data_IF_190595116580
#
_entry.id   IF_190595116580
#
_cell.length_a   1.000
_cell.length_b   1.000
_cell.length_c   1.000
_cell.angle_alpha   90.00
_cell.angle_beta   90.00
_cell.angle_gamma   90.00
#
_symmetry.space_group_name_H-M   'P 1'
#
loop_
_entity.id
_entity.type
_entity.pdbx_description
1 polymer ?
#
# COMPACT_ATOMS: atom_id res chain seq x y z
N UNK A 1 18.89 -6.46 -7.64
CA UNK A 1 17.20 -6.94 -8.40
C UNK A 1 16.88 -7.85 -7.61
N UNK A 2 15.31 -7.41 -7.01
CA UNK A 2 14.70 -8.52 -6.30
C UNK A 2 13.00 -8.50 -6.61
N UNK A 3 12.17 -9.62 -6.42
CA UNK A 3 11.15 -9.96 -6.86
C UNK A 3 10.66 -8.87 -6.33
N UNK A 4 9.36 -7.96 -6.52
CA UNK A 4 8.65 -7.88 -5.39
C UNK A 4 6.84 -7.99 -6.42
N UNK A 5 6.13 -8.51 -5.16
CA UNK A 5 5.02 -9.04 -5.74
C UNK A 5 3.89 -7.73 -5.07
N UNK A 6 3.19 -7.28 -5.58
CA UNK A 6 1.79 -6.55 -5.47
C UNK A 6 0.37 -7.34 -5.77
N UNK A 7 -0.10 -7.54 -4.02
CA UNK A 7 -1.23 -8.30 -4.31
C UNK A 7 -2.58 -7.22 -4.29
N UNK A 8 -3.51 -6.77 -5.25
CA UNK A 8 -4.25 -5.55 -5.48
C UNK A 8 -3.71 -4.85 -6.64
N UNK A 9 -4.42 -4.83 -7.63
CA UNK A 9 -4.09 -3.95 -8.66
C UNK A 9 -5.53 -2.82 -8.73
N UNK A 10 -5.35 -2.19 -7.37
CA UNK A 10 -5.94 -0.95 -7.06
C UNK A 10 -4.86 0.38 -7.85
N UNK A 11 -5.07 1.57 -7.66
CA UNK A 11 -4.76 2.86 -7.49
C UNK A 11 -3.36 3.04 -7.13
N UNK A 12 -3.75 2.62 -5.59
CA UNK A 12 -2.09 2.79 -5.11
C UNK A 12 -1.38 2.04 -5.15
N UNK A 13 -2.01 0.63 -5.53
CA UNK A 13 -0.42 -0.26 -5.14
C UNK A 13 -0.01 -0.18 -6.82
N UNK A 14 -0.93 0.05 -7.54
CA UNK A 14 -0.31 0.02 -9.05
C UNK A 14 0.30 1.44 -9.19
N UNK A 15 0.26 2.72 -8.65
CA UNK A 15 1.23 3.32 -8.60
C UNK A 15 2.66 3.31 -7.55
N UNK A 16 2.75 2.74 -6.56
CA UNK A 16 3.61 2.11 -5.92
C UNK A 16 4.38 1.41 -7.33
N UNK A 17 4.22 0.29 -8.21
CA UNK A 17 5.13 -0.21 -9.25
C UNK A 17 5.84 1.20 -9.74
N UNK A 18 5.94 1.48 -9.84
CA UNK A 18 6.99 3.06 -10.91
C UNK A 18 7.86 3.32 -10.09
N UNK A 19 8.19 3.74 -8.47
CA UNK A 19 9.21 3.42 -8.33
C UNK A 19 10.27 2.37 -7.84
N UNK A 20 9.53 1.39 -7.79
CA UNK A 20 10.17 0.00 -7.55
C UNK A 20 10.62 -0.34 -8.89
N UNK A 21 9.81 -0.20 -9.97
CA UNK A 21 10.36 -0.47 -11.06
C UNK A 21 11.37 -0.02 -11.57
N UNK A 22 11.79 1.08 -11.31
CA UNK A 22 12.67 2.54 -11.89
C UNK A 22 13.73 2.16 -10.78
N UNK A 23 13.89 1.21 -9.91
CA UNK A 23 14.74 1.00 -9.07
C UNK A 23 15.47 -0.49 -9.80
N UNK A 24 15.01 -0.93 -10.46
CA UNK A 24 15.37 -1.80 -11.45
C UNK A 24 15.58 -3.41 -10.91
N UNK A 25 13.75 -3.53 -10.16
CA UNK A 25 13.46 -4.85 -9.38
C UNK A 25 11.95 -5.02 -10.59
N UNK A 26 11.84 -6.46 -10.93
CA UNK A 26 10.96 -7.18 -11.00
C UNK A 26 10.02 -7.32 -10.59
N UNK A 27 8.80 -6.40 -10.43
CA UNK A 27 7.89 -6.43 -10.36
C UNK A 27 6.59 -7.60 -11.08
N UNK A 28 5.38 -7.85 -10.09
CA UNK A 28 4.66 -8.82 -10.47
C UNK A 28 2.90 -8.63 -9.99
N UNK A 29 2.66 -8.22 -10.40
CA UNK A 29 1.16 -7.07 -9.99
C UNK A 29 -0.01 -8.47 -10.12
N UNK A 30 -0.33 -8.76 -9.35
CA UNK A 30 -1.78 -10.26 -9.24
C UNK A 30 -3.23 -8.68 -8.72
N UNK A 31 -4.24 -9.28 -9.50
CA UNK A 31 -5.12 -8.75 -9.30
C UNK A 31 -6.03 -9.29 -8.14
N UNK A 32 -6.74 -9.03 -7.60
CA UNK A 32 -7.92 -9.27 -6.28
C UNK A 32 -8.63 -10.02 -7.52
N UNK A 33 -10.18 -10.67 -6.44
CA UNK A 33 -11.29 -10.81 -7.01
C UNK A 33 -11.87 -9.94 -7.86
N UNK A 34 -11.93 -8.92 -7.56
CA UNK A 34 -12.35 -7.69 -7.95
C UNK A 34 -11.64 -6.90 -9.02
N UNK A 35 -10.75 -7.03 -9.56
CA UNK A 35 -9.66 -6.40 -10.15
C UNK A 35 -9.53 -7.31 -11.62
N UNK A 36 -10.17 -8.13 -12.28
CA UNK A 36 -9.88 -8.72 -13.24
C UNK A 36 -9.75 -8.42 -14.77
N UNK A 37 -10.72 -7.65 -15.15
CA UNK A 37 -11.05 -6.49 -15.68
C UNK A 37 -9.66 -5.66 -15.86
N UNK A 38 -9.22 -4.97 -14.75
CA UNK A 38 -7.87 -4.41 -14.73
C UNK A 38 -6.70 -5.42 -15.08
N UNK A 39 -6.45 -6.10 -14.56
CA UNK A 39 -5.68 -7.32 -15.42
C UNK A 39 -5.54 -7.43 -16.35
N UNK A 40 -6.70 -7.71 -16.82
CA UNK A 40 -6.96 -8.11 -18.36
C UNK A 40 -6.74 -6.87 -19.20
N UNK A 41 -6.93 -5.25 -19.16
CA UNK A 41 -6.73 -4.38 -19.75
C UNK A 41 -4.97 -4.61 -19.84
N UNK A 42 -4.56 -4.30 -18.35
CA UNK A 42 -3.13 -4.04 -18.43
C UNK A 42 -2.37 -5.78 -18.92
N UNK A 43 -2.56 -6.85 -18.91
CA UNK A 43 -2.09 -7.16 -20.06
C UNK A 43 -2.33 -7.19 -21.64
N UNK A 44 -3.22 -6.45 -21.43
CA UNK A 44 -3.44 -5.87 -23.34
C UNK A 44 -2.04 -5.01 -23.63
N UNK A 45 -2.21 -3.93 -22.80
CA UNK A 45 -1.54 -3.14 -23.26
C UNK A 45 -1.27 -1.98 -22.54
N UNK A 46 -0.56 -2.25 -21.03
CA UNK A 46 0.22 -2.21 -19.42
C UNK A 46 -0.55 -0.38 -19.49
N UNK A 47 -2.35 -0.48 -19.77
CA UNK A 47 -3.14 0.63 -19.60
C UNK A 47 -3.59 0.79 -18.31
N UNK A 48 -3.64 1.46 -16.87
CA UNK A 48 -4.53 1.11 -16.01
C UNK A 48 -5.88 1.71 -16.00
N UNK A 49 -7.36 1.27 -15.97
CA UNK A 49 -7.92 2.31 -16.60
C UNK A 49 -8.93 2.78 -15.70
N UNK A 50 -8.55 2.72 -14.20
CA UNK A 50 -8.92 3.41 -12.80
C UNK A 50 -7.45 4.65 -12.41
N UNK A 51 -6.44 4.31 -12.26
CA UNK A 51 -5.45 5.35 -12.77
C UNK A 51 -5.03 6.06 -13.84
N UNK A 52 -5.42 5.77 -14.97
CA UNK A 52 -6.01 6.43 -16.07
C UNK A 52 -3.96 6.99 -16.58
N UNK A 53 -3.32 5.68 -16.28
CA UNK A 53 -2.07 5.77 -16.48
C UNK A 53 -1.32 4.38 -17.49
N UNK A 54 -0.18 4.73 -18.15
CA UNK A 54 0.46 3.25 -18.82
C UNK A 54 1.06 2.94 -17.57
N UNK A 55 0.88 1.89 -16.58
CA UNK A 55 2.54 1.43 -16.36
C UNK A 55 3.59 0.66 -16.52
N UNK A 56 4.68 0.48 -16.21
CA UNK A 56 5.70 0.15 -16.98
C UNK A 56 5.73 -1.24 -17.41
N UNK A 57 6.11 -1.12 -18.99
CA UNK A 57 6.35 -2.18 -19.90
C UNK A 57 7.60 -3.24 -19.00
N UNK A 58 7.05 -4.55 -19.27
CA UNK A 58 7.47 -5.23 -18.40
C UNK A 58 7.39 -6.00 -17.21
N UNK A 59 6.12 -5.50 -16.21
CA UNK A 59 5.56 -5.70 -15.29
C UNK A 59 4.95 -7.21 -15.62
N UNK A 60 5.24 -8.09 -14.84
CA UNK A 60 4.70 -9.30 -15.00
C UNK A 60 3.21 -8.96 -14.64
N UNK A 61 2.25 -9.77 -14.88
CA UNK A 61 0.51 -9.15 -14.51
C UNK A 61 -0.23 -10.87 -14.52
N UNK A 62 -0.90 -11.23 -13.33
CA UNK A 62 -1.56 -11.85 -12.89
C UNK A 62 -2.74 -12.13 -12.50
N UNK A 63 -3.64 -12.68 -12.78
CA UNK A 63 -4.99 -12.96 -12.27
C UNK A 63 -4.99 -13.86 -11.00
N UNK A 64 -6.07 -13.84 -10.09
CA UNK A 64 -5.57 -14.01 -8.34
C UNK A 64 -5.75 -15.65 -7.93
N UNK A 65 -6.24 -16.90 -9.41
CA UNK A 65 -6.04 -18.27 -9.42
C UNK A 65 -4.41 -17.81 -9.18
N UNK A 66 -3.89 -17.01 -9.94
CA UNK A 66 -1.92 -17.32 -9.90
C UNK A 66 -1.40 -17.23 -8.90
N UNK A 67 -1.97 -16.58 -7.79
CA UNK A 67 -0.76 -15.80 -6.71
C UNK A 67 0.14 -16.78 -6.35
N UNK A 68 0.09 -18.30 -6.44
CA UNK A 68 0.81 -18.78 -5.92
C UNK A 68 2.04 -18.75 -6.64
N UNK A 69 2.16 -19.00 -7.78
CA UNK A 69 3.43 -18.63 -8.84
C UNK A 69 3.95 -17.00 -8.89
N UNK A 70 2.84 -16.24 -8.46
CA UNK A 70 3.03 -14.99 -9.03
C UNK A 70 4.11 -14.36 -6.83
N UNK A 71 4.03 -15.38 -6.30
CA UNK A 71 4.59 -15.00 -4.48
C UNK A 71 6.04 -15.93 -4.31
N UNK A 72 6.20 -16.98 -5.49
CA UNK A 72 7.15 -17.98 -5.41
C UNK A 72 8.53 -17.12 -5.16
N UNK A 73 9.44 -17.34 -4.98
CA UNK A 73 10.39 -16.49 -5.13
C UNK A 73 10.28 -15.28 -4.85
N UNK A 74 9.52 -14.67 -4.19
CA UNK A 74 9.37 -13.06 -3.82
C UNK A 74 10.15 -12.68 -2.95
N UNK A 75 11.53 -11.41 -3.36
CA UNK A 75 11.73 -11.07 -2.30
C UNK A 75 11.06 -10.08 -0.87
N UNK A 76 9.92 -9.18 -1.71
CA UNK A 76 8.88 -8.60 -0.84
C UNK A 76 7.58 -8.63 -1.45
N UNK A 77 6.35 -8.66 -0.48
CA UNK A 77 4.79 -8.72 -0.78
C UNK A 77 4.65 -7.11 -0.56
N UNK A 78 4.05 -6.71 -1.24
CA UNK A 78 3.37 -5.28 -1.17
C UNK A 78 1.70 -5.84 -0.54
N UNK A 79 1.24 -5.44 0.30
CA UNK A 79 -0.32 -5.99 0.23
C UNK A 79 -1.37 -4.36 -0.12
N UNK A 80 -1.79 -4.51 -1.60
CA UNK A 80 -2.65 -3.45 -2.04
C UNK A 80 -3.79 -3.22 -1.81
N UNK A 81 -4.82 -3.99 -1.13
CA UNK A 81 -6.27 -4.23 -0.75
C UNK A 81 -6.51 -2.68 -0.28
N UNK A 82 -8.04 -2.83 -0.45
CA UNK A 82 -8.58 -1.67 0.37
C UNK A 82 -9.47 -2.37 1.69
N UNK A 83 -9.49 -1.14 2.75
CA UNK A 83 -10.34 -1.41 3.83
C UNK A 83 -11.34 -3.21 3.86
N UNK A 84 -12.04 -3.03 2.74
CA UNK A 84 -12.78 -3.69 2.45
C UNK A 84 -12.53 -5.27 1.94
N UNK A 85 -11.17 -5.24 1.90
CA UNK A 85 -10.33 -6.88 1.06
C UNK A 85 -9.41 -7.23 2.66
N UNK A 86 -9.57 -6.59 3.76
CA UNK A 86 -8.88 -6.98 4.85
C UNK A 86 -9.25 -8.08 5.56
N UNK A 87 -10.57 -8.36 5.64
CA UNK A 87 -10.67 -10.24 5.83
C UNK A 87 -10.01 -11.00 5.00
N UNK A 88 -10.90 -11.13 3.22
CA UNK A 88 -10.45 -11.45 2.24
C UNK A 88 -8.52 -11.99 2.73
N UNK A 89 -8.33 -11.03 2.42
CA UNK A 89 -6.77 -10.53 2.66
C UNK A 89 -5.87 -11.79 3.81
N UNK A 90 -6.59 -11.73 5.14
CA UNK A 90 -6.18 -12.18 5.60
C UNK A 90 -6.78 -13.62 5.77
N UNK A 91 -7.50 -14.33 5.36
CA UNK A 91 -7.80 -15.52 4.71
C UNK A 91 -8.07 -16.01 3.91
N UNK A 92 -7.30 -15.66 3.02
CA UNK A 92 -7.16 -16.53 1.61
C UNK A 92 -5.49 -16.16 1.41
N UNK A 93 -4.97 -15.08 1.93
CA UNK A 93 -3.31 -14.57 1.16
C UNK A 93 -2.90 -14.78 1.95
N UNK A 94 -2.83 -14.52 3.36
CA UNK A 94 -1.77 -14.96 5.05
C UNK A 94 -1.26 -15.94 4.62
N UNK A 95 -1.89 -17.22 4.61
CA UNK A 95 -1.71 -18.33 4.62
C UNK A 95 -0.83 -18.76 4.08
N UNK A 96 -0.61 -18.53 2.39
CA UNK A 96 -0.03 -18.80 1.49
C UNK A 96 1.69 -17.98 1.57
N UNK A 97 1.80 -17.34 2.20
CA UNK A 97 2.86 -16.35 2.47
C UNK A 97 3.66 -16.46 3.09
N UNK A 98 5.49 -16.83 2.55
CA UNK A 98 6.62 -17.45 3.37
C UNK A 98 7.03 -16.52 4.52
N UNK A 99 7.11 -16.74 6.22
CA UNK A 99 7.64 -15.96 6.96
C UNK A 99 8.57 -15.55 6.88
N UNK A 100 9.28 -16.04 6.07
CA UNK A 100 10.74 -15.03 6.10
C UNK A 100 10.82 -14.02 4.61
N UNK A 101 9.73 -13.75 3.94
CA UNK A 101 9.70 -12.67 3.46
C UNK A 101 8.96 -11.65 4.22
N UNK A 102 9.05 -10.78 3.82
CA UNK A 102 8.61 -9.20 4.34
C UNK A 102 7.23 -8.72 3.78
N UNK A 103 6.23 -8.82 4.25
CA UNK A 103 4.99 -7.84 3.73
C UNK A 103 4.73 -6.36 4.33
N UNK A 104 4.82 -5.54 3.47
CA UNK A 104 4.22 -4.35 3.76
C UNK A 104 2.98 -3.90 2.74
N UNK A 105 1.87 -3.42 3.91
CA UNK A 105 0.47 -3.15 3.73
C UNK A 105 0.55 -1.32 3.44
N UNK A 106 -0.27 -1.00 2.07
CA UNK A 106 -0.64 0.13 1.97
C UNK A 106 -2.48 1.17 2.68
N UNK A 107 -3.07 -0.28 3.04
CA UNK A 107 -4.01 -0.46 3.12
C UNK A 107 -4.36 0.67 4.88
N UNK A 108 -5.51 1.70 4.35
CA UNK A 108 -5.31 2.78 5.28
C UNK A 108 -6.87 2.55 5.73
N UNK A 109 -6.82 3.03 7.64
CA UNK A 109 -8.28 2.18 7.80
C UNK A 109 -7.85 1.47 9.82
N UNK A 110 -8.75 1.27 10.32
CA UNK A 110 -8.75 0.59 11.56
C UNK A 110 -9.69 -0.87 11.44
N UNK A 111 -9.50 -1.59 12.50
CA UNK A 111 -11.22 -2.69 12.74
C UNK A 111 -11.40 -2.19 14.15
N UNK A 112 -12.78 -2.11 14.33
CA UNK A 112 -13.47 -1.94 15.29
C UNK A 112 -13.81 -3.21 15.87
N UNK A 113 -13.49 -3.91 17.21
CA UNK A 113 -13.46 -5.07 17.40
C UNK A 113 -14.48 -5.43 17.70
N UNK A 114 -15.13 -6.32 18.29
CA UNK A 114 -16.36 -6.57 18.62
C UNK A 114 -16.75 -5.64 20.02
N UNK A 115 -15.67 -5.56 21.34
CA UNK A 115 -15.56 -5.12 22.41
C UNK A 115 -15.55 -3.21 22.31
N UNK A 116 -15.33 -3.20 21.09
CA UNK A 116 -15.30 -1.85 20.88
C UNK A 116 -14.25 -1.10 21.04
N UNK A 117 -13.27 -1.74 21.28
CA UNK A 117 -11.19 -1.52 20.71
C UNK A 117 -11.29 -1.18 19.41
N UNK A 118 -10.64 -0.44 18.88
CA UNK A 118 -9.80 -0.39 17.40
C UNK A 118 -8.32 -0.95 17.82
N UNK A 119 -8.61 -1.21 16.72
CA UNK A 119 -7.09 -2.57 16.00
C UNK A 119 -6.52 -2.11 14.84
N UNK A 120 -5.51 -1.94 14.80
CA UNK A 120 -4.82 -1.57 13.25
C UNK A 120 -4.59 -2.93 12.54
N UNK A 121 -4.30 -2.59 11.04
CA UNK A 121 -4.55 -3.73 10.42
C UNK A 121 -3.49 -4.36 10.14
N UNK A 122 -1.90 -4.07 10.96
CA UNK A 122 -0.99 -4.48 11.56
C UNK A 122 -1.19 -5.72 12.17
N UNK A 123 -2.01 -5.25 13.64
CA UNK A 123 -2.15 -6.11 14.49
C UNK A 123 -3.25 -7.24 14.60
N UNK A 124 -4.32 -6.55 13.63
CA UNK A 124 -5.40 -7.54 13.37
C UNK A 124 -4.63 -9.03 12.34
N UNK A 125 -3.90 -8.56 11.25
CA UNK A 125 -3.44 -9.66 10.86
C UNK A 125 -2.46 -10.90 11.68
N UNK A 126 -1.61 -9.84 12.50
CA UNK A 126 -0.67 -10.60 13.47
C UNK A 126 -1.19 -11.33 14.57
N UNK A 127 -2.45 -10.74 14.67
CA UNK A 127 -3.31 -11.55 15.65
C UNK A 127 -4.03 -12.96 15.20
N UNK A 128 -4.32 -13.01 13.88
CA UNK A 128 -4.29 -14.15 12.78
C UNK A 128 -3.21 -15.54 13.56
N UNK A 129 -3.88 -16.62 12.91
CA UNK A 129 -3.08 -18.06 12.69
C UNK A 129 -1.97 -17.71 11.88
N UNK A 130 -1.84 -17.60 11.19
CA UNK A 130 -1.31 -17.17 9.66
C UNK A 130 -0.38 -16.17 9.92
N UNK A 131 -0.80 -15.00 10.06
CA UNK A 131 -0.18 -13.80 10.15
C UNK A 131 0.77 -13.78 11.63
N UNK A 132 0.83 -13.98 12.78
CA UNK A 132 1.60 -14.20 13.54
C UNK A 132 2.74 -14.56 13.74
N UNK A 133 3.08 -15.36 12.43
CA UNK A 133 4.36 -16.15 12.09
C UNK A 133 4.89 -15.07 10.61
N UNK A 134 4.39 -13.87 10.16
CA UNK A 134 4.64 -13.08 9.35
C UNK A 134 5.60 -11.42 10.38
N UNK A 135 6.18 -11.32 8.85
CA UNK A 135 6.85 -10.42 9.23
C UNK A 135 6.51 -9.15 8.58
N UNK A 136 5.03 -8.29 9.13
CA UNK A 136 3.89 -7.11 8.49
C UNK A 136 4.42 -5.84 9.16
N UNK A 137 4.22 -5.27 8.15
CA UNK A 137 4.45 -3.71 7.68
C UNK A 137 4.05 -2.65 7.73
N UNK A 138 3.61 -1.74 7.28
CA UNK A 138 2.92 -0.67 6.77
C UNK A 138 3.25 0.20 6.48
N UNK A 139 2.22 1.24 4.97
CA UNK A 139 3.01 2.43 4.86
C UNK A 139 2.13 3.81 5.06
N UNK A 140 2.13 5.09 5.74
CA UNK A 140 1.36 5.79 5.89
C UNK A 140 1.99 6.72 5.17
N UNK A 141 0.89 7.89 5.20
CA UNK A 141 1.39 9.39 4.61
C UNK A 141 -0.09 9.66 3.64
N UNK A 142 0.45 11.37 3.48
CA UNK A 142 -0.41 11.75 2.59
C UNK A 142 0.15 11.74 1.09
N UNK A 143 0.68 10.32 0.85
CA UNK A 143 0.78 10.34 -0.80
C UNK A 143 -0.74 9.93 -1.54
N UNK A 144 -0.86 10.69 -2.92
CA UNK A 144 -1.75 10.09 -3.61
C UNK A 144 -1.19 9.14 -4.62
N UNK A 145 -2.15 7.96 -5.58
CA UNK A 145 -1.82 7.77 -6.60
C UNK A 145 -1.46 8.33 -7.40
N UNK A 146 -2.10 9.20 -8.01
CA UNK A 146 -1.76 10.61 -9.19
C UNK A 146 -0.47 11.30 -8.87
N UNK A 147 -0.37 11.85 -7.55
CA UNK A 147 0.62 12.31 -8.00
C UNK A 147 2.36 10.81 -8.04
N UNK A 148 1.80 10.23 -7.14
CA UNK A 148 2.78 9.42 -7.11
C UNK A 148 3.46 8.99 -9.03
N UNK A 149 1.95 8.28 -9.32
CA UNK A 149 2.16 8.32 -10.92
C UNK A 149 3.32 8.71 -11.99
N UNK A 150 2.52 10.38 -11.11
CA UNK A 150 3.20 11.57 -11.66
C UNK A 150 4.63 11.94 -11.27
N UNK A 151 5.21 11.13 -10.86
CA UNK A 151 6.18 11.26 -9.88
C UNK A 151 6.68 12.89 -9.39
N UNK A 152 4.93 13.60 -8.46
CA UNK A 152 5.32 14.46 -7.62
C UNK A 152 5.93 13.61 -6.31
N UNK A 153 6.57 14.77 -5.74
CA UNK A 153 7.05 14.50 -4.85
C UNK A 153 6.14 14.22 -3.22
N UNK A 154 6.76 12.92 -2.81
CA UNK A 154 5.67 12.24 -2.07
C UNK A 154 6.37 11.91 -0.56
N UNK A 155 5.85 11.72 0.33
CA UNK A 155 6.37 11.94 1.90
C UNK A 155 5.61 10.77 2.68
N UNK A 156 6.47 10.14 3.11
CA UNK A 156 5.39 8.78 3.62
C UNK A 156 6.18 8.23 4.86
N UNK A 157 6.14 7.51 5.85
CA UNK A 157 6.20 6.44 6.56
C UNK A 157 6.17 4.70 6.47
N UNK A 158 7.26 4.30 6.28
CA UNK A 158 7.02 3.30 6.68
C UNK A 158 7.19 2.34 8.09
N UNK A 159 6.53 1.81 8.29
CA UNK A 159 6.45 1.13 10.12
C UNK A 159 6.37 -0.17 10.29
N UNK A 160 6.73 -0.47 11.05
CA UNK A 160 7.14 -2.09 11.25
C UNK A 160 8.32 -2.11 12.81
N UNK A 161 8.05 -3.57 13.39
CA UNK A 161 9.01 -3.92 14.76
C UNK A 161 10.45 -3.78 14.16
N UNK A 162 10.86 -4.33 13.55
CA UNK A 162 12.30 -4.22 13.03
C UNK A 162 12.91 -2.92 11.68
N UNK A 163 13.26 -2.47 12.48
CA UNK A 163 14.16 -1.02 12.02
C UNK A 163 15.30 -1.70 10.84
N UNK A 164 15.71 -2.91 10.87
CA UNK A 164 16.50 -3.10 9.61
C UNK A 164 15.99 -4.22 8.15
N UNK A 165 14.81 -4.82 8.06
CA UNK A 165 13.73 -5.02 7.63
C UNK A 165 12.96 -3.72 7.22
N UNK A 166 12.39 -2.40 7.79
CA UNK A 166 12.33 -1.42 7.05
C UNK A 166 13.35 -0.40 6.48
N UNK A 167 14.62 -0.60 6.28
CA UNK A 167 15.65 -0.16 6.09
C UNK A 167 15.96 -0.50 4.53
N UNK A 168 15.91 -2.25 4.54
CA UNK A 168 15.63 -3.10 3.61
C UNK A 168 14.22 -2.70 2.43
N UNK A 169 13.24 -2.92 2.92
CA UNK A 169 12.12 -2.36 2.34
C UNK A 169 12.11 -0.95 1.66
N UNK A 170 12.91 0.01 2.41
CA UNK A 170 12.33 1.70 2.09
C UNK A 170 14.25 1.27 1.04
N UNK A 171 15.10 0.52 0.75
CA UNK A 171 15.81 0.55 -0.33
C UNK A 171 15.26 -0.37 -2.03
N UNK A 172 14.16 -0.78 -1.35
CA UNK A 172 13.18 -1.12 -2.81
C UNK A 172 12.38 -0.32 -3.04
N UNK A 173 11.78 0.76 -2.53
CA UNK A 173 10.75 1.58 -2.68
C UNK A 173 11.05 3.16 -2.81
N UNK A 174 11.96 3.13 -2.28
CA UNK A 174 12.57 5.31 -2.35
C UNK A 174 13.40 5.55 -3.90
N UNK A 175 12.84 6.69 -4.00
CA UNK A 175 12.84 7.16 -5.33
C UNK A 175 13.01 9.09 -5.01
N UNK A 176 13.98 9.55 -6.12
CA UNK A 176 14.00 10.92 -6.03
C UNK A 176 13.14 11.69 -5.60
N UNK A 177 11.89 11.51 -5.77
CA UNK A 177 10.18 11.55 -5.70
C UNK A 177 9.65 11.35 -4.61
N UNK A 178 9.82 9.93 -4.05
CA UNK A 178 9.26 9.18 -3.09
C UNK A 178 10.10 8.74 -2.14
N UNK A 179 9.99 9.75 -0.84
CA UNK A 179 10.71 9.97 0.13
C UNK A 179 10.31 8.97 1.64
N UNK A 180 10.84 8.17 1.51
CA UNK A 180 10.70 7.18 3.10
C UNK A 180 11.35 7.91 4.30
N UNK A 181 10.83 7.68 5.15
CA UNK A 181 10.84 7.70 6.72
C UNK A 181 10.54 6.77 7.49
N UNK A 182 11.47 5.97 8.42
CA UNK A 182 10.79 4.79 9.54
C UNK A 182 10.93 5.06 10.15
N UNK A 183 9.60 4.33 11.25
CA UNK A 183 9.04 4.50 12.64
C UNK A 183 9.03 3.07 12.98
N UNK A 184 9.82 2.71 13.96
CA UNK A 184 8.79 1.39 14.71
C UNK A 184 7.48 1.97 15.62
N UNK A 185 7.17 2.48 15.74
CA UNK A 185 6.10 3.02 16.16
C UNK A 185 4.97 2.65 15.08
N UNK A 186 4.29 1.41 14.98
CA UNK A 186 3.24 0.81 14.14
C UNK A 186 1.73 1.64 14.22
N UNK A 187 1.69 1.91 15.96
CA UNK A 187 0.44 2.46 16.16
C UNK A 187 0.18 3.78 15.97
N UNK A 188 1.33 4.26 16.29
CA UNK A 188 1.23 5.68 16.39
C UNK A 188 1.08 5.88 14.71
N UNK A 189 1.48 5.74 13.59
CA UNK A 189 1.72 5.54 12.35
C UNK A 189 0.03 5.07 11.51
N UNK A 190 -0.37 4.00 11.91
CA UNK A 190 -1.73 3.71 11.42
C UNK A 190 -2.76 4.40 12.00
N UNK A 191 -2.63 4.33 13.56
CA UNK A 191 -3.73 6.09 13.94
C UNK A 191 -3.75 7.09 13.44
N UNK A 192 -2.58 7.86 12.77
CA UNK A 192 -2.38 8.80 12.00
C UNK A 192 -2.88 8.70 10.52
N UNK A 193 -2.74 7.50 10.16
CA UNK A 193 -3.32 7.80 8.46
C UNK A 193 -4.59 7.12 8.39
N UNK A 194 -5.27 6.52 9.60
CA UNK A 194 -6.61 6.55 9.50
C UNK A 194 -7.65 7.78 9.52
N UNK A 195 -6.88 9.12 10.85
CA UNK A 195 -7.27 9.92 10.99
C UNK A 195 -7.10 11.20 9.78
N UNK A 196 -6.20 10.78 8.74
CA UNK A 196 -5.63 11.88 7.92
C UNK A 196 -6.71 12.40 7.10
N UNK A 197 -7.60 12.01 6.80
CA UNK A 197 -9.13 12.64 6.30
C UNK A 197 -9.86 13.71 7.28
N UNK A 198 -10.30 13.21 8.54
CA UNK A 198 -10.54 14.12 9.60
C UNK A 198 -9.87 15.45 9.78
N UNK A 199 -8.37 15.21 10.08
CA UNK A 199 -7.77 16.32 9.90
C UNK A 199 -7.83 17.28 8.61
N UNK A 200 -7.26 16.75 7.55
CA UNK A 200 -7.66 17.40 6.25
C UNK A 200 -8.99 18.36 6.17
N UNK A 201 -9.98 17.72 6.73
CA UNK A 201 -11.58 18.35 6.66
C UNK A 201 -11.22 19.41 7.33
N UNK A 202 -10.65 19.36 8.64
CA UNK A 202 -11.22 20.31 10.28
C UNK A 202 -9.68 21.62 9.41
N UNK A 203 -8.85 21.46 8.81
CA UNK A 203 -7.80 22.34 8.26
C UNK A 203 -8.28 22.95 7.08
N UNK A 204 -8.91 22.63 6.04
CA UNK A 204 -10.01 22.91 5.34
C UNK A 204 -10.86 23.82 5.93
N UNK A 205 -11.47 23.48 6.43
CA UNK A 205 -12.56 24.09 7.16
C UNK A 205 -12.16 25.59 7.99
N UNK A 206 -10.68 25.60 8.40
CA UNK A 206 -10.48 26.43 9.48
C UNK A 206 -9.61 27.85 8.32
N UNK A 207 -8.73 27.42 7.06
CA UNK A 207 -8.63 27.81 6.74
C UNK A 207 -9.82 29.05 5.51
N UNK A 208 -10.57 27.81 4.92
CA UNK A 208 -11.68 28.72 4.47
C UNK A 208 -12.28 29.47 5.54
N UNK A 209 -13.10 29.33 6.67
CA UNK A 209 -13.09 30.31 7.53
C UNK A 209 -12.17 31.97 7.99
N UNK A 210 -11.02 31.42 7.94
CA UNK A 210 -10.00 32.51 7.90
C UNK A 210 -10.11 33.00 6.81
N UNK A 211 -9.69 33.01 5.35
CA UNK A 211 -10.31 33.38 4.32
C UNK A 211 -11.59 34.10 3.88
N UNK A 212 -12.81 33.69 4.57
CA UNK A 212 -13.78 34.50 4.95
C UNK A 212 -13.83 35.74 5.47
N UNK A 213 -12.87 35.67 6.66
CA UNK A 213 -13.11 36.71 7.56
C UNK A 213 -12.02 37.71 6.69
N UNK A 214 -11.29 37.75 6.07
CA UNK A 214 -10.26 38.30 5.37
C UNK A 214 -11.18 39.06 4.17
N UNK A 215 -12.10 38.32 3.99
CA UNK A 215 -12.69 39.03 2.81
C UNK A 215 -12.05 38.29 1.78
N UNK A 216 -11.19 37.28 1.31
CA UNK A 216 -10.39 36.65 0.06
C UNK A 216 -11.27 35.45 -0.04
N UNK A 217 -12.33 35.51 0.21
CA UNK A 217 -12.83 34.09 -0.24
C UNK A 217 -14.36 34.62 -1.04
N UNK A 218 -14.42 33.83 -2.32
CA UNK A 218 -15.57 34.05 -2.90
C UNK A 218 -16.73 33.18 -2.48
#
# INVERSE_FOLDING_TARGET
MSIITFIGAGQMASALTFPTFENGHTIRLVGTPLDKDIIEQLMKDDFHPTLKRYLHHGIEYYQIDQVESAIEGADAILCGVSSFGVDWFKDEILPKLNPQVPMISVTKGMICCPDGQLMTYVDYWKNSEAGKKLNIHAIGGPCTSYELADKDHSWVAFCGENIETLRYLKSLFEQEYYHISLSTDVVGVECAVAMKNAYALGVTLAVGLAEKREGKGS
#
